data_IF_513122079250
#
_entry.id   IF_513122079250
#
_cell.length_a   1.000
_cell.length_b   1.000
_cell.length_c   1.000
_cell.angle_alpha   90.00
_cell.angle_beta   90.00
_cell.angle_gamma   90.00
#
_symmetry.space_group_name_H-M   'P 1'
#
loop_
_entity.id
_entity.type
_entity.pdbx_description
1 polymer ?
#
# COMPACT_ATOMS: atom_id res chain seq x y z
N UNK A 1 -29.63 27.64 -5.85
CA UNK A 1 -29.66 26.02 -5.80
C UNK A 1 -29.49 26.02 -7.25
N UNK A 2 -28.48 26.41 -7.77
CA UNK A 2 -28.42 25.85 -9.00
C UNK A 2 -27.80 24.07 -9.13
N UNK A 3 -28.94 23.55 -9.82
CA UNK A 3 -28.58 21.69 -9.65
C UNK A 3 -27.64 21.38 -10.00
N UNK A 4 -27.03 22.04 -10.92
CA UNK A 4 -26.20 21.35 -11.61
C UNK A 4 -25.27 21.48 -10.88
N UNK A 5 -24.22 22.66 -10.07
CA UNK A 5 -23.31 23.04 -9.63
C UNK A 5 -23.48 22.55 -8.41
N UNK A 6 -24.99 22.43 -7.57
CA UNK A 6 -25.14 20.95 -6.44
C UNK A 6 -24.93 19.75 -6.68
N UNK A 7 -24.91 19.15 -8.09
CA UNK A 7 -24.36 18.00 -8.32
C UNK A 7 -22.78 17.85 -8.06
N UNK A 8 -22.18 18.74 -9.03
CA UNK A 8 -20.46 18.99 -8.62
C UNK A 8 -19.85 18.57 -7.50
N UNK A 9 -20.44 19.56 -6.72
CA UNK A 9 -20.34 19.77 -5.07
C UNK A 9 -20.27 17.95 -4.76
N UNK A 10 -21.63 17.67 -5.04
CA UNK A 10 -21.95 16.23 -4.35
C UNK A 10 -21.02 15.18 -4.65
N UNK A 11 -20.61 15.06 -6.11
CA UNK A 11 -19.65 14.20 -6.72
C UNK A 11 -17.83 14.35 -6.11
N UNK A 12 -18.22 15.62 -6.12
CA UNK A 12 -17.00 15.76 -5.33
C UNK A 12 -16.61 15.38 -3.78
N UNK A 13 -17.67 15.51 -3.14
CA UNK A 13 -18.18 14.75 -1.49
C UNK A 13 -17.73 13.21 -1.61
N UNK A 14 -18.24 13.11 -2.84
CA UNK A 14 -18.57 11.00 -2.51
C UNK A 14 -17.20 11.09 -3.33
N UNK A 15 -16.31 12.02 -3.72
CA UNK A 15 -15.14 11.29 -4.48
C UNK A 15 -15.27 10.49 -6.02
N UNK A 16 -16.19 10.89 -6.33
CA UNK A 16 -16.83 10.47 -7.69
C UNK A 16 -16.01 11.41 -9.30
N UNK A 17 -14.46 11.45 -8.92
CA UNK A 17 -13.61 12.38 -9.78
C UNK A 17 -13.80 12.04 -11.09
N UNK A 18 -13.70 10.93 -11.45
CA UNK A 18 -14.27 10.54 -12.80
C UNK A 18 -15.04 11.36 -13.44
N UNK A 19 -16.34 11.13 -13.07
CA UNK A 19 -17.88 11.51 -13.30
C UNK A 19 -17.85 13.33 -13.19
N UNK A 20 -17.06 13.96 -11.86
CA UNK A 20 -17.02 15.05 -11.56
C UNK A 20 -16.11 15.51 -13.15
N UNK A 21 -15.00 15.31 -13.50
CA UNK A 21 -13.98 15.58 -14.50
C UNK A 21 -14.35 15.59 -15.62
N UNK A 22 -15.82 14.86 -15.74
CA UNK A 22 -16.72 14.32 -17.20
C UNK A 22 -17.14 15.33 -17.58
N UNK A 23 -18.18 15.85 -16.10
CA UNK A 23 -19.08 16.88 -16.45
C UNK A 23 -18.82 18.63 -16.17
N UNK A 24 -17.96 18.59 -15.43
CA UNK A 24 -17.24 19.83 -14.95
C UNK A 24 -17.29 21.07 -16.54
N UNK A 25 -16.92 20.78 -17.64
CA UNK A 25 -16.34 21.40 -18.69
C UNK A 25 -18.29 22.16 -19.05
N UNK A 26 -19.02 21.29 -18.84
CA UNK A 26 -20.17 21.54 -19.34
C UNK A 26 -20.89 22.14 -18.59
N UNK A 27 -20.81 22.20 -17.44
CA UNK A 27 -21.63 23.36 -16.38
C UNK A 27 -20.63 24.36 -16.22
N UNK A 28 -19.38 24.44 -15.66
CA UNK A 28 -18.76 25.78 -15.54
C UNK A 28 -18.20 26.17 -16.34
N UNK A 29 -18.20 25.84 -17.72
CA UNK A 29 -17.32 26.33 -19.33
C UNK A 29 -16.38 25.68 -19.16
N UNK A 30 -15.27 25.82 -20.62
CA UNK A 30 -14.64 25.28 -20.82
C UNK A 30 -13.18 25.50 -19.74
N UNK A 31 -12.52 26.72 -20.01
CA UNK A 31 -11.51 27.44 -18.69
C UNK A 31 -11.76 26.63 -17.21
N UNK A 32 -12.57 27.00 -16.62
CA UNK A 32 -12.29 26.85 -15.08
C UNK A 32 -13.26 25.22 -15.44
N UNK A 33 -13.52 24.56 -15.69
CA UNK A 33 -13.83 22.97 -16.15
C UNK A 33 -12.91 22.17 -16.55
N UNK A 34 -12.31 22.98 -17.22
CA UNK A 34 -10.55 22.07 -17.10
C UNK A 34 -9.67 21.58 -16.30
N UNK A 35 -9.59 23.32 -15.47
CA UNK A 35 -8.84 23.05 -14.15
C UNK A 35 -9.43 21.87 -13.00
N UNK A 36 -11.02 22.49 -12.81
CA UNK A 36 -11.65 21.04 -12.49
C UNK A 36 -11.02 19.60 -12.60
N UNK A 37 -11.10 19.31 -13.95
CA UNK A 37 -10.77 18.12 -14.63
C UNK A 37 -9.83 17.54 -14.26
N UNK A 38 -8.36 18.69 -14.54
CA UNK A 38 -6.76 18.56 -13.83
C UNK A 38 -7.00 17.66 -12.30
N UNK A 39 -7.53 18.28 -11.42
CA UNK A 39 -7.63 18.21 -10.15
C UNK A 39 -8.73 17.20 -9.52
N UNK A 40 -9.69 16.88 -10.70
CA UNK A 40 -10.00 15.28 -11.07
C UNK A 40 -9.27 14.45 -11.18
N UNK A 41 -8.62 14.32 -12.18
CA UNK A 41 -7.70 13.58 -12.71
C UNK A 41 -6.60 12.94 -11.71
N UNK A 42 -6.35 13.83 -11.01
CA UNK A 42 -4.68 13.75 -9.91
C UNK A 42 -6.19 13.07 -8.60
N UNK A 43 -6.77 13.68 -8.13
CA UNK A 43 -7.23 12.34 -7.13
C UNK A 43 -7.77 11.07 -7.61
N UNK A 44 -8.34 11.16 -9.55
CA UNK A 44 -8.72 9.75 -9.67
C UNK A 44 -7.37 9.21 -9.19
N UNK A 45 -6.09 8.87 -9.85
CA UNK A 45 -5.11 8.71 -9.68
C UNK A 45 -4.41 8.01 -8.38
N UNK A 46 -4.69 8.82 -7.37
CA UNK A 46 -4.68 8.30 -5.90
C UNK A 46 -5.60 7.25 -5.54
N UNK A 47 -6.75 7.44 -5.85
CA UNK A 47 -8.16 6.94 -5.46
C UNK A 47 -7.55 5.43 -6.19
N UNK A 48 -7.33 4.93 -7.41
CA UNK A 48 -7.03 4.13 -8.04
C UNK A 48 -5.76 3.62 -7.78
N UNK A 49 -4.55 4.27 -6.72
CA UNK A 49 -3.53 3.41 -6.27
C UNK A 49 -2.68 3.41 -7.48
N UNK A 50 -2.62 4.85 -7.98
CA UNK A 50 -1.46 4.32 -9.63
C UNK A 50 -0.38 5.49 -8.85
N UNK A 51 0.30 4.38 -8.00
CA UNK A 51 1.34 5.17 -7.46
C UNK A 51 2.91 5.40 -8.32
N UNK A 52 2.71 4.92 -9.69
CA UNK A 52 3.65 5.62 -10.82
C UNK A 52 3.60 7.10 -11.03
N UNK A 53 2.01 7.35 -11.12
CA UNK A 53 1.60 9.00 -11.52
C UNK A 53 1.29 9.58 -10.54
N UNK A 54 1.86 9.72 -9.40
CA UNK A 54 1.18 10.36 -8.37
C UNK A 54 2.46 11.77 -8.34
N UNK A 55 3.59 11.57 -9.25
CA UNK A 55 4.39 12.71 -9.13
C UNK A 55 4.20 13.32 -10.25
N UNK A 56 3.47 13.29 -11.42
CA UNK A 56 2.73 13.86 -12.29
C UNK A 56 2.27 15.43 -12.29
N UNK A 57 2.57 16.69 -13.08
CA UNK A 57 2.63 17.55 -13.31
C UNK A 57 1.21 18.31 -13.46
N UNK A 58 0.53 18.37 -11.63
CA UNK A 58 -1.18 18.93 -12.15
C UNK A 58 -0.93 20.45 -11.37
N UNK A 59 -0.70 21.03 -12.34
CA UNK A 59 -0.65 22.44 -11.58
C UNK A 59 -1.91 23.41 -11.05
N UNK A 60 -3.09 22.79 -11.48
CA UNK A 60 -4.10 23.02 -10.84
C UNK A 60 -4.32 22.56 -9.50
N UNK A 61 -3.42 21.72 -8.99
CA UNK A 61 -3.64 21.27 -7.79
C UNK A 61 -2.71 21.96 -7.12
N UNK A 62 -3.27 22.49 -5.28
CA UNK A 62 -2.35 23.04 -4.39
C UNK A 62 -0.96 22.43 -3.86
N UNK A 63 0.15 23.10 -4.53
CA UNK A 63 1.65 22.69 -4.06
C UNK A 63 1.64 21.91 -2.93
N UNK A 64 0.80 21.82 -1.68
CA UNK A 64 0.84 21.26 -0.52
C UNK A 64 0.58 19.79 -0.77
N UNK A 65 -0.55 19.40 -1.52
CA UNK A 65 -1.22 18.27 -1.72
C UNK A 65 -0.65 17.28 -3.02
N UNK A 66 0.11 18.23 -3.71
CA UNK A 66 1.08 17.69 -4.72
C UNK A 66 2.16 16.73 -3.79
N UNK A 67 2.81 18.23 -2.67
CA UNK A 67 3.80 17.57 -1.64
C UNK A 67 3.47 16.07 -1.18
N UNK A 68 2.40 15.97 -0.22
CA UNK A 68 1.74 14.53 0.32
C UNK A 68 1.53 13.87 -1.02
N UNK A 69 1.13 13.90 -1.62
CA UNK A 69 0.92 12.63 -3.08
C UNK A 69 2.47 12.34 -3.56
N UNK A 70 3.37 12.82 -3.38
CA UNK A 70 4.54 12.87 -3.53
C UNK A 70 5.60 12.19 -2.90
N UNK A 71 5.35 12.10 -1.08
CA UNK A 71 5.70 11.11 -0.34
C UNK A 71 4.71 9.69 -0.40
N UNK A 72 4.18 9.65 -1.28
CA UNK A 72 3.63 8.29 -1.97
C UNK A 72 4.09 7.70 -2.91
N UNK A 73 4.41 8.54 -3.77
CA UNK A 73 4.78 7.94 -5.15
C UNK A 73 6.23 6.68 -4.98
N UNK A 74 5.82 6.17 -6.00
CA UNK A 74 6.91 4.95 -5.81
C UNK A 74 8.15 5.07 -7.13
N UNK A 75 8.98 5.76 -6.67
CA UNK A 75 10.34 6.15 -7.87
C UNK A 75 9.92 5.40 -8.86
N UNK A 76 10.05 5.76 -10.32
CA UNK A 76 10.15 5.13 -11.68
C UNK A 76 11.38 4.63 -11.66
N UNK A 77 13.08 5.70 -11.68
CA UNK A 77 14.43 5.25 -11.70
C UNK A 77 14.67 4.81 -10.29
N UNK A 78 16.21 4.30 -10.68
CA UNK A 78 16.22 4.17 -9.86
C UNK A 78 17.74 4.95 -8.29
N UNK A 79 17.58 6.17 -9.64
CA UNK A 79 18.31 7.45 -9.14
C UNK A 79 17.41 8.76 -8.47
N UNK A 80 16.01 8.27 -8.80
CA UNK A 80 14.83 9.39 -8.82
C UNK A 80 14.82 9.96 -7.48
N UNK A 81 14.77 11.35 -6.82
CA UNK A 81 14.84 12.12 -5.65
C UNK A 81 13.41 13.14 -5.64
N UNK A 82 12.53 12.75 -4.54
CA UNK A 82 12.49 12.54 -3.48
C UNK A 82 12.13 10.57 -3.47
N UNK A 83 12.87 10.04 -2.81
CA UNK A 83 12.35 8.09 -2.69
C UNK A 83 10.82 8.08 -2.44
N UNK A 84 10.18 9.10 -2.02
CA UNK A 84 8.93 8.67 -1.72
C UNK A 84 8.38 7.62 -0.72
N UNK A 85 7.60 7.09 -1.68
CA UNK A 85 7.15 5.69 -0.49
C UNK A 85 8.31 4.61 -0.25
N UNK A 86 9.55 4.63 -0.90
CA UNK A 86 11.07 3.97 -0.37
C UNK A 86 11.88 4.22 0.16
N UNK A 87 11.45 5.64 0.84
CA UNK A 87 12.28 6.09 2.13
C UNK A 87 10.79 5.98 3.37
N UNK A 88 10.08 5.51 3.27
CA UNK A 88 9.11 5.37 4.02
C UNK A 88 7.62 4.67 3.00
N UNK A 89 6.65 3.70 3.78
CA UNK A 89 5.63 3.44 3.44
C UNK A 89 4.74 4.30 3.91
N UNK A 90 5.03 4.65 5.60
CA UNK A 90 3.66 5.06 6.32
C UNK A 90 2.79 6.18 5.53
N UNK A 91 3.32 7.14 4.56
CA UNK A 91 2.41 8.01 3.87
C UNK A 91 1.59 7.33 3.06
N UNK A 92 2.05 6.05 2.14
CA UNK A 92 1.24 5.34 1.55
C UNK A 92 0.44 4.56 1.74
N UNK A 93 0.50 4.05 3.42
CA UNK A 93 -0.23 3.21 3.96
C UNK A 93 -1.23 4.33 4.67
N UNK A 94 -1.21 5.24 5.47
CA UNK A 94 -2.23 6.36 5.28
C UNK A 94 -2.95 6.95 4.17
N UNK A 95 -2.31 6.64 3.14
CA UNK A 95 -3.34 6.75 1.66
C UNK A 95 -4.44 5.94 1.35
N UNK A 96 -3.60 4.25 1.83
CA UNK A 96 -4.56 2.77 1.61
C UNK A 96 -5.40 2.91 2.36
N UNK A 97 -5.21 3.48 3.66
CA UNK A 97 -6.49 3.31 4.51
C UNK A 97 -7.68 4.37 4.76
N UNK A 98 -7.38 5.39 4.02
CA UNK A 98 -8.17 6.42 3.42
C UNK A 98 -8.67 5.79 2.29
N UNK A 99 -7.97 5.00 1.07
CA UNK A 99 -8.60 4.38 -0.06
C UNK A 99 -9.59 3.54 0.29
N UNK A 100 -9.44 3.08 1.15
CA UNK A 100 -10.00 1.97 2.11
C UNK A 100 -10.96 2.21 2.51
N UNK A 101 -11.09 3.30 3.18
CA UNK A 101 -12.49 3.68 3.89
C UNK A 101 -13.29 4.30 2.78
N UNK A 102 -12.88 5.15 1.97
CA UNK A 102 -13.77 5.58 0.40
C UNK A 102 -14.64 5.34 0.04
N UNK A 103 -13.61 3.96 -0.30
CA UNK A 103 -14.41 2.80 -1.13
C UNK A 103 -15.37 1.65 -0.10
N UNK A 104 -15.19 1.70 0.68
CA UNK A 104 -16.07 1.30 1.82
C UNK A 104 -17.26 1.95 2.06
N UNK A 105 -17.58 3.35 2.33
CA UNK A 105 -18.39 3.92 1.94
C UNK A 105 -19.27 4.26 0.88
N UNK A 106 -18.68 4.28 -0.40
CA UNK A 106 -19.08 4.12 -1.87
C UNK A 106 -19.63 3.06 -2.26
N UNK A 107 -19.39 1.60 -1.54
CA UNK A 107 -19.85 0.63 -1.63
C UNK A 107 -19.18 -0.47 -2.64
N UNK A 108 -18.06 -0.20 -2.78
CA UNK A 108 -16.87 -0.39 -4.00
C UNK A 108 -16.16 -1.30 -3.37
N UNK A 109 -16.78 -2.51 -3.01
CA UNK A 109 -16.05 -3.96 -2.06
C UNK A 109 -14.75 -4.26 -2.59
N UNK A 110 -14.79 -4.46 -4.28
CA UNK A 110 -14.07 -5.44 -5.41
C UNK A 110 -12.57 -4.55 -5.12
N UNK A 111 -12.83 -3.25 -5.24
CA UNK A 111 -11.60 -2.61 -5.08
C UNK A 111 -10.97 -2.22 -3.83
N UNK A 112 -12.12 -2.19 -2.70
CA UNK A 112 -11.49 -2.07 -1.43
C UNK A 112 -10.85 -3.25 -0.79
N UNK A 113 -11.23 -4.53 -1.24
CA UNK A 113 -10.54 -5.47 -1.04
C UNK A 113 -8.83 -5.65 -2.01
N UNK A 114 -8.92 -4.73 -3.18
CA UNK A 114 -7.53 -4.59 -3.98
C UNK A 114 -6.82 -4.32 -3.05
N UNK A 115 -7.48 -2.87 -2.87
CA UNK A 115 -6.49 -2.20 -1.50
C UNK A 115 -5.56 -2.92 -0.37
N UNK A 116 -6.52 -3.89 0.15
CA UNK A 116 -6.31 -4.47 1.73
C UNK A 116 -5.60 -5.39 1.31
N UNK A 117 -5.41 -5.90 0.26
CA UNK A 117 -3.97 -6.78 -0.47
C UNK A 117 -2.97 -6.46 -0.64
N UNK A 118 -3.14 -4.79 -1.48
CA UNK A 118 -1.73 -4.52 -1.57
C UNK A 118 -1.49 -4.15 -0.15
N UNK A 119 -1.89 -3.94 0.44
CA UNK A 119 -1.39 -3.48 2.27
C UNK A 119 -0.70 -4.89 2.52
N UNK A 120 -1.23 -5.39 2.71
CA UNK A 120 -1.06 -6.99 2.99
C UNK A 120 0.44 -7.84 2.49
N UNK A 121 0.63 -7.37 1.17
CA UNK A 121 2.12 -7.34 -0.01
C UNK A 121 2.69 -6.94 0.58
N UNK A 122 2.60 -5.59 1.15
CA UNK A 122 3.60 -5.01 0.83
C UNK A 122 4.05 -4.51 2.94
N UNK A 123 2.80 -5.08 3.94
CA UNK A 123 3.17 -5.23 5.39
C UNK A 123 4.45 -5.98 5.98
N UNK A 124 5.17 -7.02 5.12
CA UNK A 124 6.12 -7.28 5.50
C UNK A 124 7.93 -5.63 5.59
N UNK A 125 7.51 -4.92 4.37
CA UNK A 125 8.18 -4.28 4.57
C UNK A 125 8.13 -2.55 5.59
N UNK A 126 7.01 -2.53 5.90
CA UNK A 126 6.74 -1.99 6.56
C UNK A 126 6.84 -2.16 8.12
N UNK A 127 6.91 -3.82 8.35
CA UNK A 127 7.48 -4.31 9.60
C UNK A 127 8.91 -4.27 9.65
N UNK A 128 9.86 -4.18 8.62
CA UNK A 128 11.32 -3.96 8.27
C UNK A 128 12.02 -2.42 8.72
N UNK A 129 11.19 -1.84 8.20
CA UNK A 129 11.42 0.01 8.49
C UNK A 129 12.09 0.73 9.46
N UNK A 130 12.06 0.16 10.85
CA UNK A 130 12.82 0.63 12.26
C UNK A 130 13.94 -0.12 11.54
N UNK A 131 14.14 -1.34 10.88
CA UNK A 131 15.86 -1.72 11.27
C UNK A 131 16.39 -1.46 9.84
N UNK A 132 15.72 -1.49 9.08
CA UNK A 132 16.44 -0.76 7.50
C UNK A 132 16.81 1.16 7.28
N UNK A 133 15.90 1.67 7.73
CA UNK A 133 15.51 2.79 7.79
C UNK A 133 15.07 3.47 6.32
N UNK A 134 14.73 2.65 5.94
CA UNK A 134 13.72 3.14 4.62
C UNK A 134 12.86 1.64 4.55
N UNK A 135 11.93 1.72 2.95
CA UNK A 135 10.88 0.63 3.12
C UNK A 135 11.39 -0.28 1.97
N UNK A 136 12.53 -0.67 2.61
CA UNK A 136 13.61 -1.98 1.09
C UNK A 136 13.23 -1.34 -0.19
N UNK A 137 14.40 0.31 -0.34
CA UNK A 137 14.87 0.64 -1.62
C UNK A 137 16.00 -0.24 -1.81
N UNK A 138 15.44 -1.30 -3.00
CA UNK A 138 16.77 -2.00 -3.52
C UNK A 138 18.35 -1.01 -3.72
N UNK A 139 18.56 0.35 -3.88
CA UNK A 139 19.84 0.93 -3.73
C UNK A 139 20.28 1.15 -2.77
N UNK A 140 19.38 0.68 -1.25
CA UNK A 140 20.02 0.78 -0.25
C UNK A 140 19.80 -0.31 1.08
N UNK A 141 20.05 -1.60 0.32
CA UNK A 141 20.11 -2.70 1.08
C UNK A 141 21.69 -3.05 2.09
N UNK A 142 21.19 -3.76 3.31
CA UNK A 142 22.56 -3.64 3.98
C UNK A 142 23.44 -5.20 3.26
N UNK A 143 24.68 -4.37 3.71
CA UNK A 143 25.61 -5.71 2.66
C UNK A 143 25.56 -7.23 3.64
N UNK A 144 25.00 -6.75 4.75
CA UNK A 144 24.82 -8.32 5.40
C UNK A 144 23.93 -9.52 4.84
N UNK A 145 22.62 -8.92 3.77
CA UNK A 145 22.24 -9.87 2.72
C UNK A 145 22.64 -10.65 1.74
N UNK A 146 23.61 -10.05 1.80
CA UNK A 146 24.83 -10.76 0.84
C UNK A 146 26.47 -11.13 1.60
N UNK A 147 26.47 -11.48 2.65
CA UNK A 147 27.62 -11.67 3.26
C UNK A 147 27.68 -13.19 3.05
N UNK A 148 29.66 -13.58 3.54
CA UNK A 148 29.42 -14.78 3.66
C UNK A 148 28.65 -15.64 4.50
N UNK A 149 28.18 -17.11 3.60
CA UNK A 149 27.11 -17.43 4.51
C UNK A 149 25.61 -17.53 4.74
N UNK A 150 25.29 -16.26 3.79
CA UNK A 150 24.02 -15.64 3.46
C UNK A 150 23.43 -16.42 2.07
N UNK A 151 22.51 -17.32 2.27
CA UNK A 151 21.45 -18.07 0.71
C UNK A 151 20.94 -16.72 0.46
N UNK A 152 20.62 -15.58 1.21
CA UNK A 152 19.63 -14.79 0.19
C UNK A 152 19.75 -14.20 -1.08
N UNK A 153 19.13 -14.28 -2.40
CA UNK A 153 19.57 -14.14 -3.48
C UNK A 153 20.09 -15.00 -4.16
N UNK A 154 20.07 -16.44 -2.99
CA UNK A 154 20.98 -17.63 -3.83
C UNK A 154 20.56 -18.14 -4.82
N UNK A 155 20.24 -18.46 -6.14
CA UNK A 155 19.15 -19.02 -6.76
C UNK A 155 19.53 -21.08 -6.78
N UNK A 156 18.46 -21.75 -6.72
CA UNK A 156 18.88 -23.27 -6.59
C UNK A 156 18.78 -23.75 -5.88
N UNK A 157 19.06 -23.14 -4.61
CA UNK A 157 19.28 -23.79 -3.02
C UNK A 157 18.33 -24.12 -2.38
N UNK A 158 18.12 -25.55 -1.90
CA UNK A 158 16.97 -26.33 -1.41
C UNK A 158 17.21 -26.47 -0.34
N UNK A 159 18.00 -25.70 0.62
CA UNK A 159 18.21 -25.60 2.21
C UNK A 159 17.70 -24.22 2.10
N UNK A 160 17.13 -23.42 1.64
CA UNK A 160 16.51 -22.14 1.33
C UNK A 160 14.77 -22.65 1.50
N UNK A 161 14.25 -21.86 2.66
CA UNK A 161 12.83 -22.13 2.49
C UNK A 161 12.08 -21.00 1.71
N UNK A 162 12.95 -20.23 0.57
CA UNK A 162 12.14 -19.28 -0.20
C UNK A 162 12.42 -20.45 -1.72
N UNK A 163 10.74 -20.15 -2.51
CA UNK A 163 10.42 -20.51 -3.16
C UNK A 163 11.84 -20.25 -4.19
N UNK A 164 11.66 -21.22 -5.25
CA UNK A 164 12.55 -20.40 -6.86
C UNK A 164 11.80 -18.94 -7.26
N UNK A 165 10.42 -18.77 -6.98
CA UNK A 165 10.21 -17.53 -7.29
C UNK A 165 10.72 -16.19 -6.42
N UNK A 166 10.14 -16.74 -4.96
CA UNK A 166 11.61 -15.52 -3.89
C UNK A 166 12.75 -15.59 -4.08
N UNK A 167 13.22 -16.64 -4.66
CA UNK A 167 14.83 -16.83 -4.81
C UNK A 167 14.97 -15.75 -6.05
N UNK A 168 14.82 -15.86 -7.44
CA UNK A 168 15.06 -15.35 -8.48
C UNK A 168 14.69 -13.38 -8.02
N UNK A 169 13.58 -13.12 -7.16
CA UNK A 169 12.95 -11.98 -7.04
C UNK A 169 14.22 -11.30 -6.05
N UNK A 170 14.47 -11.93 -4.83
CA UNK A 170 15.41 -11.77 -3.86
C UNK A 170 16.62 -11.22 -4.17
N UNK A 171 17.45 -12.57 -5.60
CA UNK A 171 18.46 -12.32 -6.07
C UNK A 171 18.26 -10.60 -6.73
N UNK A 172 17.36 -10.77 -7.62
CA UNK A 172 17.18 -9.64 -8.81
C UNK A 172 17.66 -8.28 -7.71
N UNK A 173 16.83 -8.13 -6.49
CA UNK A 173 17.07 -6.90 -5.95
C UNK A 173 18.17 -6.55 -5.62
N UNK A 174 18.87 -7.27 -5.40
CA UNK A 174 20.50 -6.75 -4.86
C UNK A 174 20.92 -6.41 -6.01
N UNK A 175 21.04 -6.31 -7.36
CA UNK A 175 21.40 -5.75 -8.26
C UNK A 175 20.49 -4.98 -8.81
N UNK A 176 19.07 -4.36 -8.72
CA UNK A 176 18.29 -3.66 -9.82
C UNK A 176 18.52 -2.33 -9.51
N UNK A 177 19.42 -2.02 -8.30
CA UNK A 177 19.13 -0.54 -8.51
C UNK A 177 20.75 0.09 -9.70
N UNK A 178 21.68 -0.94 -10.45
CA UNK A 178 22.13 -0.70 -11.17
C UNK A 178 21.60 -1.04 -12.82
N UNK A 179 20.16 -1.35 -12.72
CA UNK A 179 19.63 -1.95 -14.06
C UNK A 179 19.00 -0.18 -14.28
N UNK A 180 18.66 -0.68 -15.78
CA UNK A 180 17.87 0.90 -16.23
C UNK A 180 16.75 0.96 -16.02
N UNK A 181 16.15 2.17 -16.39
CA UNK A 181 14.60 2.82 -15.80
C UNK A 181 13.48 1.30 -15.97
N UNK A 182 13.76 0.86 -17.53
CA UNK A 182 12.94 -0.51 -17.74
C UNK A 182 13.23 -1.46 -16.61
N UNK A 183 14.05 -1.68 -16.36
CA UNK A 183 14.43 -3.13 -15.84
C UNK A 183 14.24 -2.46 -13.93
N UNK A 184 14.13 -1.02 -13.65
CA UNK A 184 14.01 -1.27 -12.56
C UNK A 184 12.17 -1.28 -12.54
N UNK A 185 11.52 -0.16 -13.71
CA UNK A 185 10.05 -0.27 -13.03
C UNK A 185 9.37 -1.87 -13.53
N UNK A 186 10.20 -3.06 -13.97
CA UNK A 186 9.61 -4.36 -13.99
C UNK A 186 10.03 -5.75 -13.13
N UNK A 187 10.87 -4.53 -12.17
CA UNK A 187 11.44 -5.09 -10.69
C UNK A 187 9.56 -4.96 -10.26
N UNK A 188 9.28 -3.20 -9.86
CA UNK A 188 8.66 -3.38 -8.99
C UNK A 188 7.16 -3.61 -9.17
N UNK A 189 6.79 -3.98 -10.70
CA UNK A 189 5.66 -4.12 -11.43
C UNK A 189 5.58 -6.06 -10.51
N UNK A 190 6.60 -6.68 -10.65
CA UNK A 190 6.71 -8.29 -10.69
C UNK A 190 6.72 -8.65 -9.37
N UNK A 191 8.07 -8.22 -9.07
CA UNK A 191 8.88 -8.93 -7.66
C UNK A 191 9.03 -8.51 -6.40
N UNK A 192 8.81 -7.01 -6.29
CA UNK A 192 9.02 -6.01 -5.41
C UNK A 192 8.10 -6.70 -3.94
N UNK A 193 6.78 -6.85 -3.85
CA UNK A 193 6.18 -7.80 -3.36
C UNK A 193 6.39 -9.33 -2.67
N UNK A 194 7.15 -9.45 -3.59
CA UNK A 194 8.03 -11.22 -3.51
C UNK A 194 9.08 -10.89 -2.10
N UNK A 195 9.69 -10.08 -2.65
CA UNK A 195 10.91 -9.45 -1.63
C UNK A 195 10.71 -9.15 -0.48
N UNK A 196 8.99 -8.40 -0.12
CA UNK A 196 8.86 -8.36 1.39
C UNK A 196 8.72 -9.54 2.02
N UNK A 197 7.83 -10.44 1.44
CA UNK A 197 7.20 -11.91 2.04
C UNK A 197 8.66 -12.90 2.30
N UNK A 198 9.73 -12.73 1.26
CA UNK A 198 10.72 -13.51 1.34
C UNK A 198 11.75 -13.01 2.43
N UNK A 199 11.58 -11.56 2.64
CA UNK A 199 12.63 -11.00 3.65
C UNK A 199 11.59 -11.65 5.34
N UNK A 200 10.56 -11.86 5.21
CA UNK A 200 9.53 -11.99 6.42
C UNK A 200 9.69 -13.25 6.74
N UNK A 201 9.89 -14.17 5.61
CA UNK A 201 10.09 -15.81 5.70
C UNK A 201 11.44 -15.72 6.43
N UNK A 202 12.76 -14.83 5.87
CA UNK A 202 14.30 -14.82 6.41
C UNK A 202 14.11 -15.06 8.07
N UNK A 203 13.23 -13.93 8.49
CA UNK A 203 13.16 -13.69 10.29
C UNK A 203 12.33 -14.06 10.84
N UNK A 204 11.28 -14.85 10.18
CA UNK A 204 10.34 -14.58 11.17
C UNK A 204 9.81 -16.34 10.47
N UNK A 205 10.11 -17.11 9.70
CA UNK A 205 10.07 -18.55 9.50
C UNK A 205 11.14 -19.51 8.71
N UNK A 206 12.14 -19.35 8.66
CA UNK A 206 12.93 -20.07 8.73
C UNK A 206 13.38 -21.13 9.19
N UNK A 207 13.46 -22.17 8.87
CA UNK A 207 13.47 -23.90 9.03
C UNK A 207 15.55 -23.72 9.38
N UNK A 208 15.76 -23.37 8.80
CA UNK A 208 17.38 -23.34 9.01
C UNK A 208 17.98 -21.87 8.82
N UNK A 209 18.04 -21.11 9.35
CA UNK A 209 19.31 -19.72 9.12
C UNK A 209 20.27 -19.62 8.39
N UNK A 210 20.11 -18.75 7.90
CA UNK A 210 21.82 -18.19 7.37
C UNK A 210 21.94 -17.01 7.92
N UNK A 211 23.12 -16.63 7.40
CA UNK A 211 23.82 -15.06 7.64
C UNK A 211 23.04 -14.15 6.85
N UNK A 212 21.84 -14.15 6.41
CA UNK A 212 21.29 -13.21 5.92
C UNK A 212 20.41 -12.34 6.95
N UNK A 213 20.36 -12.54 8.03
CA UNK A 213 19.50 -11.57 9.09
C UNK A 213 20.82 -11.33 10.16
N UNK A 214 21.72 -11.67 10.11
CA UNK A 214 23.20 -11.07 11.05
C UNK A 214 23.60 -9.72 11.10
N UNK A 215 22.94 -8.86 10.14
CA UNK A 215 22.83 -7.12 10.28
C UNK A 215 22.35 -7.10 11.26
N UNK A 216 21.17 -7.80 11.76
CA UNK A 216 20.40 -7.40 12.76
C UNK A 216 20.65 -7.67 14.40
N UNK A 217 20.67 -6.56 15.29
CA UNK A 217 20.66 -7.23 16.68
C UNK A 217 20.17 -8.35 17.47
N UNK A 218 20.43 -9.07 18.43
CA UNK A 218 18.99 -10.55 18.58
C UNK A 218 18.28 -9.78 19.04
N UNK A 219 18.07 -8.86 19.82
CA UNK A 219 17.00 -8.40 20.64
C UNK A 219 16.02 -7.88 19.64
N UNK A 220 16.52 -6.82 18.72
CA UNK A 220 15.67 -5.94 17.45
C UNK A 220 14.88 -6.59 16.86
N UNK A 221 16.17 -8.32 16.18
CA UNK A 221 15.53 -9.05 15.67
C UNK A 221 14.73 -10.31 15.95
N UNK A 222 14.77 -10.20 17.25
CA UNK A 222 13.08 -11.25 18.21
C UNK A 222 11.97 -10.06 17.73
N UNK A 223 12.03 -8.84 17.94
CA UNK A 223 11.16 -7.49 17.65
C UNK A 223 10.70 -8.00 16.34
N UNK A 224 11.52 -7.76 15.38
CA UNK A 224 10.81 -8.17 14.24
C UNK A 224 10.60 -8.85 13.34
N UNK A 225 10.81 -9.95 13.90
CA UNK A 225 10.17 -11.82 13.90
C UNK A 225 8.71 -11.63 14.59
N UNK A 226 8.34 -11.31 15.23
CA UNK A 226 7.22 -11.08 16.18
C UNK A 226 6.24 -10.16 14.80
N UNK A 227 6.28 -9.28 14.81
CA UNK A 227 6.25 -8.32 13.84
C UNK A 227 5.92 -8.90 12.23
N UNK A 228 6.88 -9.38 11.60
CA UNK A 228 7.30 -10.83 10.64
C UNK A 228 6.09 -11.62 10.39
N UNK A 229 5.96 -11.52 11.72
CA UNK A 229 4.95 -13.32 11.64
C UNK A 229 3.62 -12.82 11.55
N UNK A 230 3.27 -11.71 11.88
CA UNK A 230 1.70 -11.02 12.00
C UNK A 230 1.76 -10.43 10.81
N UNK A 231 2.57 -10.26 10.37
CA UNK A 231 2.36 -9.60 8.69
C UNK A 231 2.10 -10.84 7.79
N UNK A 232 3.20 -11.55 7.81
CA UNK A 232 2.29 -13.08 6.87
C UNK A 232 1.15 -13.67 7.50
N UNK A 233 0.53 -13.40 8.63
CA UNK A 233 0.00 -14.05 9.24
C UNK A 233 -1.58 -13.45 8.55
N UNK A 234 -1.47 -12.60 8.50
CA UNK A 234 -2.59 -10.90 7.96
C UNK A 234 -2.48 -11.22 6.68
N UNK A 235 -1.35 -11.34 5.60
CA UNK A 235 -2.19 -11.85 4.22
C UNK A 235 -2.51 -13.28 4.17
N UNK A 236 -2.38 -14.22 4.94
CA UNK A 236 -3.29 -15.44 4.79
C UNK A 236 -4.58 -15.15 5.66
N UNK A 237 -5.15 -14.17 6.13
CA UNK A 237 -6.30 -14.04 6.54
C UNK A 237 -7.34 -14.22 5.96
N UNK A 238 -8.46 -14.59 5.78
CA UNK A 238 -10.26 -14.73 5.32
C UNK A 238 -10.23 -13.30 4.41
N UNK A 239 -9.97 -12.30 5.18
CA UNK A 239 -10.24 -10.98 4.08
C UNK A 239 -9.35 -10.80 3.03
N UNK A 240 -7.67 -11.07 3.32
CA UNK A 240 -7.29 -10.55 2.40
C UNK A 240 -7.31 -11.68 1.31
N UNK A 241 -8.11 -13.12 1.42
CA UNK A 241 -8.25 -14.16 0.55
C UNK A 241 -9.62 -13.65 -0.08
N UNK A 242 -10.20 -12.81 -0.18
CA UNK A 242 -11.56 -12.45 -0.40
C UNK A 242 -11.45 -11.94 -1.96
N UNK A 243 -9.97 -11.29 -1.77
CA UNK A 243 -9.21 -10.39 -3.31
C UNK A 243 -9.33 -11.82 -4.65
N UNK A 244 -9.09 -12.95 -4.24
CA UNK A 244 -9.28 -13.96 -4.62
C UNK A 244 -10.14 -15.03 -4.81
N UNK A 245 -11.35 -14.98 -4.22
CA UNK A 245 -12.67 -15.80 -3.88
C UNK A 245 -13.53 -15.81 -5.11
N UNK A 246 -13.13 -15.11 -5.84
CA UNK A 246 -13.65 -14.99 -7.36
C UNK A 246 -13.11 -16.02 -8.66
N UNK A 247 -12.25 -16.89 -8.33
CA UNK A 247 -12.28 -18.32 -9.19
C UNK A 247 -12.89 -19.24 -9.76
N UNK A 248 -13.98 -20.07 -8.97
CA UNK A 248 -15.02 -20.97 -9.62
C UNK A 248 -15.70 -21.61 -8.39
N UNK A 249 -16.90 -21.02 -8.91
CA UNK A 249 -18.18 -21.56 -8.12
C UNK A 249 -19.36 -20.98 -8.75
N UNK A 250 -19.83 -19.19 -8.15
CA UNK A 250 -20.73 -18.99 -9.42
C UNK A 250 -20.73 -17.98 -9.75
N UNK A 251 -19.58 -17.26 -10.20
CA UNK A 251 -18.91 -16.83 -11.63
C UNK A 251 -18.74 -14.96 -11.31
N UNK A 252 -19.53 -14.42 -10.33
CA UNK A 252 -20.19 -13.12 -10.46
C UNK A 252 -20.42 -12.09 -9.25
N UNK A 253 -20.01 -12.73 -8.01
CA UNK A 253 -19.74 -12.19 -6.49
C UNK A 253 -18.68 -11.19 -6.27
N UNK A 254 -19.19 -10.14 -6.31
CA UNK A 254 -18.24 -8.87 -5.64
C UNK A 254 -19.10 -9.58 -4.26
N UNK A 255 -17.82 -9.13 -3.32
CA UNK A 255 -18.30 -9.45 -2.04
C UNK A 255 -19.35 -8.60 -1.63
N UNK A 256 -20.47 -8.69 -0.72
CA UNK A 256 -21.11 -7.71 0.12
C UNK A 256 -20.31 -7.38 1.36
N UNK A 257 -20.95 -6.25 1.90
CA UNK A 257 -20.19 -5.55 3.42
C UNK A 257 -20.61 -6.35 4.35
N UNK A 258 -21.65 -7.34 4.59
CA UNK A 258 -21.52 -8.42 5.04
C UNK A 258 -20.16 -9.27 4.68
N UNK A 259 -20.22 -10.03 4.24
CA UNK A 259 -19.13 -10.67 3.95
C UNK A 259 -17.90 -10.45 4.02
N UNK A 260 -17.54 -9.36 4.00
CA UNK A 260 -16.30 -8.36 4.40
C UNK A 260 -16.22 -8.27 5.27
N UNK A 261 -17.41 -8.20 6.67
CA UNK A 261 -17.40 -7.46 7.93
C UNK A 261 -17.38 -9.29 8.84
N UNK A 262 -17.77 -10.41 8.22
CA UNK A 262 -17.73 -11.94 8.59
C UNK A 262 -16.26 -12.17 8.27
N UNK A 263 -15.66 -11.87 7.11
CA UNK A 263 -14.24 -12.04 6.98
C UNK A 263 -13.11 -11.63 7.82
N UNK A 264 -13.48 -10.47 8.14
CA UNK A 264 -12.69 -9.73 8.84
C UNK A 264 -12.72 -10.16 10.53
N UNK A 265 -14.16 -10.46 11.09
CA UNK A 265 -14.22 -10.87 12.18
C UNK A 265 -12.89 -12.49 12.47
N UNK A 266 -13.05 -12.97 11.37
CA UNK A 266 -12.49 -14.01 11.29
C UNK A 266 -11.03 -14.23 11.38
N UNK A 267 -10.20 -12.79 10.39
CA UNK A 267 -9.16 -12.37 10.26
C UNK A 267 -9.02 -11.95 11.56
N UNK A 268 -9.61 -10.72 12.51
CA UNK A 268 -8.76 -10.44 13.90
C UNK A 268 -8.81 -11.67 14.48
N UNK A 269 -9.54 -13.11 14.75
CA UNK A 269 -9.79 -14.38 15.63
C UNK A 269 -8.48 -14.90 15.73
N UNK A 270 -8.20 -14.96 14.01
CA UNK A 270 -6.85 -15.38 13.55
C UNK A 270 -5.27 -14.72 14.13
N UNK A 271 -5.36 -13.40 13.85
CA UNK A 271 -4.70 -12.71 14.36
C UNK A 271 -4.16 -12.54 15.85
N UNK A 272 -5.30 -12.68 16.52
CA UNK A 272 -5.47 -12.46 18.22
C UNK A 272 -4.43 -13.96 18.73
N UNK A 273 -3.45 -13.79 18.97
CA UNK A 273 -2.19 -14.68 19.59
C UNK A 273 -1.04 -14.45 20.00
N UNK A 274 -0.86 -12.85 19.82
CA UNK A 274 0.57 -12.27 20.66
C UNK A 274 -0.19 -10.32 20.87
N UNK A 275 0.35 -9.76 21.49
CA UNK A 275 0.17 -8.43 21.60
C UNK A 275 0.59 -7.25 20.34
N UNK A 276 0.90 -7.84 18.90
CA UNK A 276 0.80 -7.12 17.96
C UNK A 276 0.04 -7.41 17.44
N UNK A 277 -0.66 -8.76 17.03
CA UNK A 277 -1.52 -9.20 16.84
C UNK A 277 -2.67 -8.94 17.00
N UNK A 278 -2.90 -8.87 18.63
CA UNK A 278 -3.80 -8.28 19.33
C UNK A 278 -4.60 -6.89 18.84
N UNK A 279 -3.79 -6.02 18.47
CA UNK A 279 -4.32 -4.59 18.19
C UNK A 279 -4.98 -4.59 16.87
N UNK A 280 -5.29 -5.91 15.99
CA UNK A 280 -6.20 -5.95 15.62
C UNK A 280 -7.91 -5.57 15.85
N UNK A 281 -7.79 -6.12 17.70
CA UNK A 281 -9.20 -6.10 18.08
C UNK A 281 -10.19 -4.91 18.48
N UNK A 282 -9.09 -3.50 17.92
CA UNK A 282 -9.56 -2.31 18.81
C UNK A 282 -10.21 -1.95 17.67
N UNK A 283 -11.53 -0.93 18.44
CA UNK A 283 -12.60 -0.43 18.29
C UNK A 283 -11.63 1.25 17.88
N UNK A 284 -11.51 1.20 16.84
CA UNK A 284 -10.79 2.71 16.26
C UNK A 284 -11.73 3.41 15.76
N UNK A 285 -12.82 3.10 15.28
CA UNK A 285 -13.71 3.85 14.23
C UNK A 285 -13.42 3.40 13.22
N UNK A 286 -12.40 2.82 12.52
CA UNK A 286 -12.08 2.16 10.99
C UNK A 286 -13.06 1.30 10.73
N UNK A 287 -14.28 1.77 9.30
CA UNK A 287 -14.77 0.83 8.96
C UNK A 287 -14.47 -0.75 8.50
N UNK A 288 -12.97 -0.99 8.68
CA UNK A 288 -12.80 -2.17 9.30
C UNK A 288 -11.65 -2.21 10.35
N UNK A 289 -12.73 -2.35 11.76
CA UNK A 289 -12.13 -1.70 13.25
C UNK A 289 -10.65 -2.23 13.59
N UNK A 290 -9.71 -2.12 13.84
CA UNK A 290 -8.76 -2.34 14.12
C UNK A 290 -7.65 -2.03 13.20
N UNK A 291 -7.75 -2.47 11.80
CA UNK A 291 -6.48 -2.33 11.06
C UNK A 291 -5.90 -0.80 10.80
N UNK A 292 -5.95 0.40 11.20
CA UNK A 292 -5.20 1.04 11.11
C UNK A 292 -4.09 0.55 12.44
N UNK A 293 -5.00 0.31 13.62
CA UNK A 293 -3.82 -0.31 15.11
C UNK A 293 -3.25 -1.46 15.24
N UNK A 294 -3.33 -2.75 13.62
CA UNK A 294 -2.52 -3.42 13.48
C UNK A 294 -1.26 -2.82 12.22
N UNK A 295 -1.82 -2.16 11.50
CA UNK A 295 -0.54 -1.65 10.84
C UNK A 295 0.53 -0.92 11.84
N UNK A 296 -0.08 -0.12 12.68
CA UNK A 296 0.70 0.43 13.40
C UNK A 296 1.53 -0.30 13.94
N UNK A 297 0.89 -0.95 14.55
CA UNK A 297 1.91 -2.01 15.60
C UNK A 297 2.78 -2.86 14.61
N UNK A 298 2.41 -3.42 13.65
CA UNK A 298 3.47 -4.06 12.83
C UNK A 298 5.03 -2.91 12.25
N UNK A 299 4.34 -1.21 12.02
CA UNK A 299 5.21 -0.80 11.30
C UNK A 299 6.12 -0.03 12.80
N UNK A 300 5.89 -0.32 14.38
CA UNK A 300 6.69 0.16 15.06
C UNK A 300 6.46 1.51 15.22
N UNK A 301 5.07 2.17 14.41
CA UNK A 301 4.99 4.04 14.74
C UNK A 301 3.52 3.98 13.88
N UNK A 302 3.11 5.28 14.60
CA UNK A 302 1.83 5.49 14.07
C UNK A 302 1.67 5.67 12.81
N UNK A 303 0.17 4.66 12.02
CA UNK A 303 0.28 4.95 10.98
C UNK A 303 -1.60 4.80 11.15
N UNK A 304 -2.10 6.38 10.91
CA UNK A 304 -3.19 6.56 10.89
C UNK A 304 -3.61 6.84 9.02
N UNK A 305 -5.21 7.05 8.83
CA UNK A 305 -6.04 7.25 7.66
C UNK A 305 -5.24 8.62 7.64
N UNK A 306 -5.10 8.68 5.97
CA UNK A 306 -4.66 10.03 5.75
C UNK A 306 -5.78 10.74 5.65
N UNK A 307 -6.09 12.35 4.59
CA UNK A 307 -6.76 13.20 4.37
C UNK A 307 -6.60 13.39 3.17
N UNK A 308 -5.79 13.31 2.59
CA UNK A 308 -5.29 13.88 0.69
C UNK A 308 -6.45 13.23 -0.34
N UNK A 309 -7.03 12.91 0.35
CA UNK A 309 -8.71 12.47 -0.89
C UNK A 309 -9.46 13.45 -0.06
N UNK A 310 -10.02 13.15 1.10
CA UNK A 310 -10.49 14.35 1.50
C UNK A 310 -10.19 16.13 1.19
N UNK A 311 -8.91 16.30 1.22
CA UNK A 311 -8.55 17.83 1.25
C UNK A 311 -8.63 18.07 -0.33
N UNK A 312 -8.82 16.94 -1.08
CA UNK A 312 -8.65 17.16 -2.73
C UNK A 312 -10.16 17.39 -3.08
N UNK A 313 -11.37 16.67 -2.54
CA UNK A 313 -12.84 16.48 -2.66
C UNK A 313 -12.86 18.47 -1.91
N UNK A 314 -12.52 18.62 -1.01
CA UNK A 314 -12.75 19.73 -0.41
C UNK A 314 -12.26 20.85 -1.09
N UNK A 315 -11.16 20.68 -1.97
CA UNK A 315 -10.32 22.04 -3.08
C UNK A 315 -11.61 22.05 -4.15
N UNK A 316 -11.56 21.19 -4.55
CA UNK A 316 -12.98 20.96 -5.37
C UNK A 316 -13.94 21.22 -5.36
N UNK A 317 -14.53 21.12 -4.22
CA UNK A 317 -16.02 22.05 -3.58
C UNK A 317 -15.66 23.21 -4.41
N UNK A 318 -14.73 23.90 -2.90
CA UNK A 318 -14.39 25.23 -3.03
C UNK A 318 -14.67 25.83 -4.41
N UNK A 319 -13.80 24.86 -5.30
CA UNK A 319 -13.42 25.79 -6.88
C UNK A 319 -15.03 25.98 -7.30
N UNK A 320 -15.67 24.96 -7.18
CA UNK A 320 -17.05 24.91 -8.16
C UNK A 320 -17.75 25.85 -7.23
N UNK A 321 -17.65 26.24 -6.15
CA UNK A 321 -18.86 27.39 -5.63
C UNK A 321 -18.64 28.75 -5.34
N UNK A 322 -16.89 29.08 -5.91
CA UNK A 322 -16.33 30.25 -6.49
C UNK A 322 -16.72 30.54 -7.74
#
# INVERSE_FOLDING_TARGET
MDTAHDLLVELAARHAYADLGALAPRVLGEREGERVADVCEFGQRLLSLDAEDFAAEARAVPAELRRRARNCHMPQTPREQPRGALATLVPAYGLLLEVIAVRWRRRELSPMTAAVHIAAEYLPLLAFEPALGHAGDPAAWPAGLAAPGSRFGVIGDRECDHTRAEQSAVNRTLRVAAEPGEGWRAYFDRQHSQVAGALATCVARCRAPCAAMDWVAAPDRADLAARAKVALAFADTPLVRLRHAAPVGHGFGVPSAEEVLEAWERSRSALDKNPIGSTATRDDGFPLAGLPSLFSAVAAAPVAPATLLADISAHLSAMITE
#
